data_IF_444689289628
#
_entry.id   IF_444689289628
#
_cell.length_a   1.000
_cell.length_b   1.000
_cell.length_c   1.000
_cell.angle_alpha   90.00
_cell.angle_beta   90.00
_cell.angle_gamma   90.00
#
_symmetry.space_group_name_H-M   'P 1'
#
loop_
_entity.id
_entity.type
_entity.pdbx_description
1 polymer ?
#
# COMPACT_ATOMS: atom_id res chain seq x y z
N UNK A 1 11.57 -13.78 -13.35
CA UNK A 1 12.36 -12.81 -12.97
C UNK A 1 12.15 -12.15 -11.45
N UNK A 2 10.77 -10.88 -12.05
CA UNK A 2 10.65 -10.13 -10.49
C UNK A 2 10.16 -11.07 -9.38
N UNK A 3 10.05 -12.36 -9.07
CA UNK A 3 9.52 -13.37 -7.97
C UNK A 3 11.04 -13.65 -7.42
N UNK A 4 12.30 -13.70 -8.37
CA UNK A 4 13.66 -13.99 -7.85
C UNK A 4 13.98 -12.61 -7.37
N UNK A 5 13.94 -12.89 -5.58
CA UNK A 5 14.83 -11.39 -4.75
C UNK A 5 16.20 -11.66 -4.63
N UNK A 6 16.79 -12.49 -5.53
CA UNK A 6 18.17 -12.95 -5.24
C UNK A 6 18.63 -12.57 -6.98
N UNK A 7 18.02 -12.72 -7.85
CA UNK A 7 18.13 -12.12 -9.36
C UNK A 7 18.13 -10.49 -9.64
N UNK A 8 17.17 -10.07 -8.70
CA UNK A 8 16.54 -8.30 -8.81
C UNK A 8 17.68 -8.06 -8.06
N UNK A 9 18.36 -9.11 -6.96
CA UNK A 9 19.38 -7.53 -5.90
C UNK A 9 20.32 -7.76 -6.85
N UNK A 10 20.82 -8.83 -7.65
CA UNK A 10 22.08 -8.57 -8.27
C UNK A 10 21.66 -8.03 -9.69
N UNK A 11 20.66 -7.90 -10.53
CA UNK A 11 20.76 -7.04 -11.22
C UNK A 11 20.81 -5.63 -10.90
N UNK A 12 19.85 -5.15 -9.25
CA UNK A 12 20.30 -4.02 -9.26
C UNK A 12 21.68 -3.49 -8.85
N UNK A 13 22.68 -4.49 -8.53
CA UNK A 13 23.81 -3.29 -8.76
C UNK A 13 24.35 -3.13 -10.24
N UNK A 14 23.90 -3.58 -11.23
CA UNK A 14 24.22 -3.54 -12.75
C UNK A 14 23.04 -2.04 -13.08
N UNK A 15 22.12 -2.03 -12.60
CA UNK A 15 20.93 -1.33 -12.65
C UNK A 15 20.98 0.27 -12.23
N UNK A 16 21.53 0.32 -10.58
CA UNK A 16 21.12 1.30 -9.95
C UNK A 16 22.48 2.55 -9.84
N UNK A 17 21.74 3.42 -11.24
CA UNK A 17 22.99 4.24 -11.54
C UNK A 17 22.41 4.85 -10.58
N UNK A 18 23.49 6.06 -9.88
CA UNK A 18 23.49 7.28 -9.03
C UNK A 18 22.94 8.52 -9.86
N UNK A 19 22.90 9.57 -9.31
CA UNK A 19 22.23 10.89 -9.60
C UNK A 19 23.46 11.25 -10.64
N UNK A 20 24.58 11.17 -10.25
CA UNK A 20 25.93 12.09 -10.80
C UNK A 20 25.75 11.38 -11.99
N UNK A 21 26.11 10.05 -11.75
CA UNK A 21 26.51 8.72 -12.83
C UNK A 21 25.71 8.40 -13.89
N UNK A 22 24.69 8.91 -14.04
CA UNK A 22 23.57 9.25 -14.74
C UNK A 22 23.78 10.59 -15.70
N UNK A 23 23.78 11.62 -14.93
CA UNK A 23 24.12 12.62 -15.33
C UNK A 23 25.27 12.79 -16.29
N UNK A 24 26.31 12.13 -16.00
CA UNK A 24 27.49 11.79 -16.74
C UNK A 24 27.36 11.28 -17.81
N UNK A 25 26.37 10.21 -18.05
CA UNK A 25 26.19 9.34 -18.87
C UNK A 25 25.16 9.68 -20.18
N UNK A 26 24.18 10.35 -19.29
CA UNK A 26 23.72 11.27 -20.42
C UNK A 26 24.04 12.33 -20.96
N UNK A 27 25.14 13.02 -20.73
CA UNK A 27 25.97 13.80 -21.19
C UNK A 27 27.01 13.53 -22.36
N UNK A 28 27.56 12.40 -21.89
CA UNK A 28 28.03 11.48 -22.61
C UNK A 28 27.63 10.92 -24.14
N UNK A 29 26.41 10.21 -23.47
CA UNK A 29 25.54 10.16 -24.85
C UNK A 29 25.06 10.90 -25.41
N UNK A 30 24.97 12.47 -25.14
CA UNK A 30 24.16 13.46 -26.26
C UNK A 30 25.81 14.05 -26.92
N UNK A 31 27.12 14.22 -26.19
CA UNK A 31 28.11 14.44 -27.30
C UNK A 31 28.06 13.55 -28.09
N UNK A 32 28.06 11.91 -27.72
CA UNK A 32 28.31 10.88 -28.75
C UNK A 32 27.61 10.87 -30.13
N UNK A 33 26.20 11.38 -30.16
CA UNK A 33 25.29 11.71 -31.00
C UNK A 33 26.03 12.33 -31.91
N UNK A 34 26.52 13.93 -31.30
CA UNK A 34 26.76 14.81 -31.90
C UNK A 34 28.02 14.34 -32.99
N UNK A 35 28.76 13.97 -32.02
CA UNK A 35 29.94 13.54 -32.65
C UNK A 35 29.76 12.49 -34.08
N UNK A 36 29.02 11.85 -34.32
CA UNK A 36 28.87 10.98 -34.59
C UNK A 36 27.68 11.00 -36.21
N UNK A 37 28.70 11.63 -37.14
CA UNK A 37 28.44 11.98 -38.70
C UNK A 37 27.07 11.42 -39.01
N UNK A 38 26.61 10.50 -39.16
CA UNK A 38 25.11 9.73 -39.34
C UNK A 38 23.93 10.46 -38.29
N UNK A 39 24.69 10.80 -37.10
CA UNK A 39 23.12 11.18 -36.23
C UNK A 39 23.29 12.69 -36.55
N UNK A 40 24.26 13.55 -36.87
CA UNK A 40 24.55 14.80 -37.51
C UNK A 40 23.59 15.27 -38.35
N UNK A 41 23.46 13.98 -39.87
CA UNK A 41 22.83 13.96 -41.04
C UNK A 41 21.33 13.65 -40.63
N UNK A 42 21.23 12.55 -40.07
CA UNK A 42 19.94 12.42 -39.82
C UNK A 42 19.34 13.54 -39.40
N UNK A 43 19.81 14.38 -37.98
CA UNK A 43 18.89 15.64 -37.71
C UNK A 43 18.71 16.32 -38.28
N UNK A 44 19.99 17.05 -38.82
CA UNK A 44 19.46 18.14 -40.28
C UNK A 44 18.79 17.68 -41.38
N UNK A 45 18.35 16.51 -41.86
CA UNK A 45 17.30 16.31 -42.53
C UNK A 45 16.20 17.09 -42.01
N UNK A 46 15.84 16.63 -40.71
CA UNK A 46 14.89 17.13 -40.13
C UNK A 46 14.83 18.78 -39.32
N UNK A 47 15.76 19.20 -39.79
CA UNK A 47 16.10 20.86 -38.86
C UNK A 47 16.10 21.09 -37.69
N UNK A 48 16.52 19.55 -36.93
CA UNK A 48 16.61 19.64 -35.30
C UNK A 48 18.01 20.01 -35.08
N UNK A 49 18.23 20.09 -33.93
CA UNK A 49 19.67 20.44 -33.30
C UNK A 49 19.11 19.96 -31.60
N UNK A 50 20.13 19.51 -31.30
CA UNK A 50 20.07 18.88 -29.70
C UNK A 50 20.86 20.32 -28.80
N UNK A 51 20.52 20.12 -27.68
CA UNK A 51 21.27 20.83 -26.85
C UNK A 51 22.33 20.20 -25.85
N UNK A 52 23.11 21.37 -25.66
CA UNK A 52 24.46 20.49 -24.81
C UNK A 52 24.32 19.85 -23.65
N UNK A 53 22.77 21.07 -22.90
CA UNK A 53 23.34 21.21 -21.53
C UNK A 53 21.64 20.39 -21.78
N UNK A 54 21.66 19.71 -20.44
CA UNK A 54 20.72 19.29 -19.51
C UNK A 54 19.80 20.53 -19.50
N UNK A 55 18.20 20.21 -19.36
CA UNK A 55 17.29 21.28 -19.37
C UNK A 55 17.33 21.74 -17.43
N UNK A 56 17.22 23.18 -17.07
CA UNK A 56 18.10 23.96 -15.89
C UNK A 56 16.22 23.60 -15.23
N UNK A 57 15.96 23.24 -14.22
CA UNK A 57 14.49 23.68 -13.53
C UNK A 57 14.56 24.10 -12.24
N UNK A 58 13.76 25.03 -11.85
CA UNK A 58 14.10 25.81 -10.62
C UNK A 58 12.59 25.16 -9.80
N UNK A 59 12.90 24.08 -8.99
CA UNK A 59 12.46 23.48 -7.85
C UNK A 59 12.07 24.09 -6.64
N UNK A 60 11.04 24.13 -5.95
CA UNK A 60 10.96 24.64 -4.79
C UNK A 60 10.72 23.41 -3.83
N UNK A 61 11.77 23.12 -2.34
CA UNK A 61 11.76 22.36 -1.36
C UNK A 61 10.73 22.71 -0.79
N UNK A 62 9.47 21.86 -0.54
CA UNK A 62 8.38 22.32 0.80
C UNK A 62 9.51 21.11 1.73
N UNK A 63 9.78 22.08 2.66
CA UNK A 63 10.12 21.46 4.00
C UNK A 63 8.90 20.70 5.30
N UNK A 64 8.27 19.79 4.76
CA UNK A 64 7.62 19.16 5.67
C UNK A 64 7.96 18.91 7.00
N UNK A 65 7.71 20.25 8.06
CA UNK A 65 7.83 20.07 9.28
C UNK A 65 7.58 18.61 9.62
N UNK A 66 7.85 17.87 10.13
CA UNK A 66 7.95 16.48 10.89
C UNK A 66 6.88 16.92 12.25
N UNK A 67 5.82 17.23 12.08
CA UNK A 67 4.97 17.33 13.65
C UNK A 67 5.44 16.22 14.51
N UNK A 68 6.11 16.08 14.57
CA UNK A 68 6.63 15.14 16.07
C UNK A 68 5.54 15.14 16.98
N UNK A 69 4.89 16.22 17.46
CA UNK A 69 4.15 16.52 18.73
C UNK A 69 2.51 15.65 18.55
N UNK A 70 2.48 15.18 17.35
CA UNK A 70 1.30 14.57 17.29
C UNK A 70 1.18 12.99 17.37
N UNK A 71 2.20 12.18 17.56
CA UNK A 71 2.18 10.87 18.24
C UNK A 71 1.51 10.51 19.25
N UNK A 72 0.29 9.23 18.42
CA UNK A 72 0.02 8.49 19.01
C UNK A 72 -1.12 9.06 19.36
N UNK A 73 -2.45 9.64 18.44
CA UNK A 73 -3.70 10.39 18.83
C UNK A 73 -4.29 9.20 19.63
N UNK A 74 -4.36 8.00 19.43
CA UNK A 74 -5.21 6.66 19.89
C UNK A 74 -4.75 5.71 19.91
N UNK A 75 -4.35 5.24 21.08
CA UNK A 75 -3.71 3.31 21.36
C UNK A 75 -5.06 2.72 21.66
N UNK A 76 -5.19 1.15 20.93
CA UNK A 76 -5.74 0.69 21.21
C UNK A 76 -5.56 -0.60 22.01
N UNK A 77 -6.26 -0.90 23.21
CA UNK A 77 -5.65 -2.32 24.07
C UNK A 77 -6.06 -3.66 22.76
N UNK A 78 -4.68 -4.34 23.44
CA UNK A 78 -4.69 -5.41 22.79
C UNK A 78 -5.09 -7.03 23.86
N UNK A 79 -6.27 -7.67 24.46
CA UNK A 79 -6.23 -7.66 25.15
C UNK A 79 -6.86 -9.31 24.91
N UNK A 80 -7.16 -9.63 23.95
CA UNK A 80 -7.35 -11.22 23.51
C UNK A 80 -6.80 -11.09 21.83
N UNK A 81 -5.44 -11.98 22.48
CA UNK A 81 -4.69 -12.35 21.23
C UNK A 81 -4.06 -13.82 21.51
N UNK A 82 -3.45 -14.33 19.85
CA UNK A 82 -2.83 -15.48 20.41
C UNK A 82 -1.57 -15.58 19.66
N UNK A 83 -0.65 -15.80 20.18
CA UNK A 83 0.92 -16.08 19.05
C UNK A 83 1.20 -17.61 18.87
N UNK A 84 1.21 -17.37 17.36
CA UNK A 84 1.70 -18.92 16.89
C UNK A 84 2.54 -19.01 16.19
N UNK A 85 3.38 -20.19 16.67
CA UNK A 85 4.76 -20.53 16.32
C UNK A 85 5.24 -21.99 16.18
N UNK A 86 6.59 -22.14 15.27
CA UNK A 86 6.47 -23.67 15.27
C UNK A 86 7.98 -23.82 16.37
N UNK A 87 7.51 -24.88 16.82
CA UNK A 87 8.50 -25.47 18.07
C UNK A 87 9.99 -24.60 17.69
N UNK A 88 10.49 -25.01 16.55
CA UNK A 88 11.94 -24.51 16.15
C UNK A 88 12.25 -23.03 16.68
N UNK A 89 10.76 -22.26 16.62
CA UNK A 89 10.86 -20.73 16.71
C UNK A 89 10.65 -20.51 18.51
N UNK A 90 10.30 -21.05 19.69
CA UNK A 90 10.20 -21.15 20.45
C UNK A 90 11.05 -20.04 21.69
N UNK A 91 11.86 -20.78 21.67
CA UNK A 91 13.29 -19.84 22.11
C UNK A 91 12.86 -18.02 21.75
N UNK A 92 12.45 -17.62 20.50
CA UNK A 92 12.79 -16.51 19.56
C UNK A 92 11.12 -16.15 20.32
N UNK A 93 9.73 -17.03 19.99
CA UNK A 93 8.87 -16.01 20.71
C UNK A 93 8.85 -16.07 22.27
N UNK A 94 9.60 -16.48 22.79
CA UNK A 94 9.67 -16.60 24.22
C UNK A 94 10.39 -14.99 24.54
N UNK A 95 11.71 -14.78 23.98
CA UNK A 95 12.42 -13.41 23.58
C UNK A 95 11.45 -12.21 23.83
N UNK A 96 10.73 -12.69 22.58
CA UNK A 96 9.76 -11.65 21.80
C UNK A 96 8.27 -10.67 22.57
N UNK A 97 7.78 -11.77 23.52
CA UNK A 97 6.73 -11.59 24.26
C UNK A 97 6.84 -12.72 25.31
N UNK A 98 6.85 -11.97 26.68
CA UNK A 98 6.94 -13.15 28.07
C UNK A 98 5.69 -12.92 28.59
N UNK A 99 4.67 -12.23 28.02
CA UNK A 99 3.27 -12.19 29.11
C UNK A 99 1.92 -12.81 28.14
N UNK A 100 2.09 -13.58 27.69
CA UNK A 100 1.09 -14.10 26.62
C UNK A 100 0.38 -15.55 26.56
N UNK A 101 -0.77 -15.19 25.85
CA UNK A 101 -1.32 -16.64 25.45
C UNK A 101 -0.79 -17.46 24.43
N UNK A 102 0.06 -18.44 23.82
CA UNK A 102 1.23 -19.10 22.90
C UNK A 102 0.60 -19.85 22.77
N UNK A 103 0.61 -20.36 21.51
CA UNK A 103 0.29 -22.15 21.01
C UNK A 103 1.43 -21.74 19.62
N UNK A 104 1.90 -23.32 20.36
CA UNK A 104 3.24 -23.52 20.17
C UNK A 104 3.17 -25.02 18.85
N UNK A 105 3.25 -24.68 17.83
CA UNK A 105 3.15 -25.90 16.73
C UNK A 105 4.10 -26.79 16.39
N UNK A 106 4.26 -28.61 16.12
CA UNK A 106 4.82 -29.41 16.12
C UNK A 106 5.89 -28.86 15.01
N UNK A 107 5.15 -28.61 13.71
CA UNK A 107 6.13 -27.94 12.43
C UNK A 107 5.36 -26.63 12.22
N UNK A 108 6.30 -26.60 10.79
CA UNK A 108 5.78 -24.89 10.27
C UNK A 108 5.15 -25.10 8.99
N UNK A 109 4.51 -26.25 8.82
CA UNK A 109 3.50 -26.40 7.92
C UNK A 109 2.15 -25.74 7.90
N UNK A 110 1.72 -25.29 6.59
CA UNK A 110 0.55 -24.68 6.49
C UNK A 110 -0.73 -24.97 7.09
N UNK A 111 -1.18 -26.44 6.85
CA UNK A 111 -2.07 -26.96 7.59
C UNK A 111 -1.98 -27.11 9.39
N UNK A 112 -0.81 -27.10 9.91
CA UNK A 112 -0.51 -26.54 11.47
C UNK A 112 -1.04 -25.38 11.90
N UNK A 113 -0.59 -24.22 11.27
CA UNK A 113 -1.03 -23.04 11.08
C UNK A 113 -2.80 -23.03 11.49
N UNK A 114 -3.06 -23.18 9.96
CA UNK A 114 -4.60 -23.39 9.78
C UNK A 114 -5.58 -23.91 11.24
N UNK A 115 -5.01 -25.12 10.88
CA UNK A 115 -5.67 -26.22 12.55
C UNK A 115 -5.39 -25.83 13.79
N UNK A 116 -4.41 -24.90 13.74
CA UNK A 116 -4.42 -24.00 15.09
C UNK A 116 -5.67 -22.83 15.15
N UNK A 117 -5.43 -21.87 14.02
CA UNK A 117 -6.20 -20.48 13.96
C UNK A 117 -7.53 -21.40 13.90
N UNK A 118 -8.31 -22.73 13.35
CA UNK A 118 -9.24 -23.14 13.24
C UNK A 118 -10.43 -23.73 14.88
N UNK A 119 -8.99 -23.93 15.50
CA UNK A 119 -9.64 -24.53 16.68
C UNK A 119 -9.46 -23.17 17.67
N UNK A 120 -9.01 -22.20 17.90
CA UNK A 120 -8.63 -21.20 18.67
C UNK A 120 -9.27 -20.15 18.86
N UNK A 121 -9.24 -19.33 17.12
CA UNK A 121 -9.60 -18.10 16.59
C UNK A 121 -11.15 -18.27 17.07
N UNK A 122 -11.76 -16.98 17.58
CA UNK A 122 -13.07 -17.01 17.48
C UNK A 122 -13.44 -15.70 17.64
N UNK A 123 -14.50 -14.94 16.79
CA UNK A 123 -14.27 -13.42 16.76
C UNK A 123 -14.51 -12.61 17.92
N UNK A 124 -13.39 -13.02 18.88
CA UNK A 124 -13.76 -12.22 19.89
C UNK A 124 -12.11 -11.73 20.40
N UNK A 125 -11.43 -13.03 19.59
CA UNK A 125 -9.80 -12.06 19.57
C UNK A 125 -9.67 -10.81 18.49
N UNK A 126 -9.19 -9.98 19.32
CA UNK A 126 -8.36 -8.81 18.61
C UNK A 126 -7.56 -9.02 17.25
N UNK A 127 -6.55 -9.50 17.61
CA UNK A 127 -5.19 -10.20 16.78
C UNK A 127 -4.95 -11.62 16.86
N UNK A 128 -4.86 -12.17 15.77
CA UNK A 128 -3.82 -13.48 15.20
C UNK A 128 -2.12 -12.83 15.02
N UNK A 129 -1.32 -13.51 15.71
CA UNK A 129 0.18 -13.10 15.38
C UNK A 129 0.91 -13.99 15.08
N UNK A 130 1.69 -14.52 13.99
CA UNK A 130 2.38 -15.60 13.52
C UNK A 130 3.51 -15.39 13.48
N UNK A 131 3.99 -16.34 13.61
CA UNK A 131 5.81 -16.40 13.70
C UNK A 131 6.24 -17.45 12.28
N UNK A 132 6.72 -17.21 11.51
CA UNK A 132 6.85 -17.76 10.62
C UNK A 132 8.42 -17.92 10.22
N UNK A 133 9.13 -19.32 10.10
CA UNK A 133 10.37 -19.75 9.93
C UNK A 133 11.29 -18.87 8.15
N UNK A 134 10.47 -18.81 7.15
CA UNK A 134 10.51 -18.38 5.88
C UNK A 134 9.63 -17.36 5.33
N UNK A 135 10.30 -16.81 4.21
CA UNK A 135 8.96 -15.39 3.47
C UNK A 135 8.44 -17.03 2.30
N UNK A 136 8.14 -17.96 2.24
CA UNK A 136 6.83 -18.62 1.60
C UNK A 136 5.88 -17.98 1.42
N UNK A 137 5.36 -17.59 0.45
CA UNK A 137 4.08 -16.60 -0.09
C UNK A 137 2.94 -17.60 0.05
N UNK A 138 2.73 -18.76 -0.58
CA UNK A 138 1.47 -19.98 -0.31
C UNK A 138 1.57 -20.01 0.76
N UNK A 139 2.50 -20.35 2.07
CA UNK A 139 1.77 -20.17 3.54
C UNK A 139 1.42 -18.70 3.97
N UNK A 140 1.93 -18.04 3.59
CA UNK A 140 1.24 -16.02 4.52
C UNK A 140 -0.14 -16.17 3.83
N UNK A 141 -0.51 -16.59 2.21
CA UNK A 141 -1.52 -16.41 1.65
C UNK A 141 -2.99 -17.43 2.11
N UNK A 142 -1.88 -18.47 1.88
CA UNK A 142 -3.20 -19.50 2.94
C UNK A 142 -3.83 -19.05 4.59
N UNK A 143 -3.08 -18.78 4.95
CA UNK A 143 -2.84 -18.11 6.41
C UNK A 143 -4.04 -16.82 6.14
N UNK A 144 -3.72 -15.83 5.61
CA UNK A 144 -4.95 -14.56 5.45
C UNK A 144 -5.79 -14.99 4.78
N UNK A 145 -6.27 -16.17 3.78
CA UNK A 145 -7.16 -16.40 3.20
C UNK A 145 -8.50 -16.81 4.26
N UNK A 146 -8.05 -18.05 5.49
CA UNK A 146 -8.60 -18.35 6.40
C UNK A 146 -9.34 -16.86 7.60
N UNK A 147 -8.10 -16.14 7.82
CA UNK A 147 -8.50 -15.54 8.21
C UNK A 147 -8.92 -13.95 7.62
N UNK A 148 -9.34 -14.12 6.72
CA UNK A 148 -10.13 -13.09 5.85
C UNK A 148 -11.42 -13.29 5.35
N UNK A 149 -11.31 -14.76 5.01
CA UNK A 149 -12.65 -15.67 4.54
C UNK A 149 -13.61 -16.15 5.60
N UNK A 150 -13.00 -17.00 6.28
CA UNK A 150 -13.42 -17.94 7.47
C UNK A 150 -13.75 -17.53 8.55
N UNK A 151 -12.24 -17.34 9.41
CA UNK A 151 -12.50 -16.04 10.46
C UNK A 151 -11.64 -15.04 10.75
N UNK A 152 -12.75 -13.75 10.35
CA UNK A 152 -12.64 -12.34 9.99
C UNK A 152 -11.66 -12.04 11.41
N UNK A 153 -10.46 -11.81 11.42
CA UNK A 153 -9.83 -11.56 12.44
C UNK A 153 -8.31 -10.85 12.31
N UNK A 154 -8.16 -9.71 12.20
CA UNK A 154 -6.58 -9.04 12.21
C UNK A 154 -5.46 -9.93 12.06
N UNK A 155 -4.75 -9.82 11.32
CA UNK A 155 -3.26 -10.76 11.33
C UNK A 155 -2.21 -9.96 10.97
N UNK A 156 -0.82 -10.36 11.98
CA UNK A 156 0.14 -10.24 12.36
C UNK A 156 1.50 -11.05 11.63
N UNK A 157 2.32 -10.60 10.80
CA UNK A 157 2.91 -11.92 10.06
C UNK A 157 4.31 -11.69 10.37
N UNK A 158 5.49 -12.38 11.46
CA UNK A 158 6.63 -11.97 11.75
C UNK A 158 7.51 -13.21 11.28
N UNK A 159 8.83 -12.43 10.86
CA UNK A 159 9.46 -13.23 10.55
C UNK A 159 10.56 -13.82 11.58
N UNK A 160 11.03 -14.99 12.10
CA UNK A 160 12.18 -15.44 12.90
C UNK A 160 13.60 -14.44 12.36
N UNK A 161 13.71 -15.03 11.44
CA UNK A 161 15.01 -14.46 10.55
C UNK A 161 15.08 -12.87 11.33
N UNK A 162 14.16 -11.97 11.34
CA UNK A 162 14.49 -10.46 11.31
C UNK A 162 13.71 -10.26 13.19
N UNK A 163 13.78 -11.26 13.99
CA UNK A 163 13.40 -10.98 15.30
C UNK A 163 15.11 -11.87 16.15
N UNK A 164 15.90 -12.44 15.25
CA UNK A 164 17.09 -12.23 15.53
C UNK A 164 17.95 -11.57 15.26
N UNK A 165 18.16 -10.49 14.26
CA UNK A 165 18.83 -9.45 14.54
C UNK A 165 19.48 -8.83 15.72
N UNK A 166 20.36 -9.12 15.96
CA UNK A 166 21.50 -8.49 17.01
C UNK A 166 20.75 -7.13 17.22
N UNK A 167 20.97 -6.10 18.09
CA UNK A 167 20.36 -4.66 18.09
C UNK A 167 18.91 -4.28 17.24
N UNK A 168 18.37 -5.31 16.86
CA UNK A 168 17.41 -4.45 15.86
C UNK A 168 15.73 -4.70 16.41
N UNK A 169 15.66 -5.55 17.32
CA UNK A 169 14.61 -6.44 18.16
C UNK A 169 13.36 -4.74 18.19
N UNK A 170 14.54 -3.87 19.32
CA UNK A 170 13.34 -2.89 19.50
C UNK A 170 12.51 -1.96 18.29
N UNK A 171 13.33 -1.73 17.54
CA UNK A 171 13.38 -1.12 16.21
C UNK A 171 11.82 -2.06 15.54
N UNK A 172 11.87 -3.26 15.62
CA UNK A 172 11.23 -4.52 15.07
C UNK A 172 10.01 -4.38 15.68
N UNK A 173 10.35 -4.45 17.05
CA UNK A 173 8.98 -4.55 17.67
C UNK A 173 8.37 -2.96 18.19
N UNK A 174 9.03 -1.74 17.81
CA UNK A 174 8.03 -0.32 17.02
C UNK A 174 7.19 -0.51 16.25
N UNK A 175 7.83 -0.84 14.90
CA UNK A 175 7.16 -0.85 13.49
C UNK A 175 5.85 -1.70 13.60
N UNK A 176 5.98 -3.52 14.71
CA UNK A 176 4.67 -3.77 15.06
C UNK A 176 4.01 -3.63 15.21
N UNK A 177 4.37 -3.08 16.96
CA UNK A 177 3.25 -2.43 17.45
C UNK A 177 2.49 -0.80 16.57
N UNK A 178 3.03 -0.25 16.31
CA UNK A 178 2.51 0.42 14.79
C UNK A 178 1.19 0.00 14.09
N UNK A 179 1.85 -1.33 13.36
CA UNK A 179 1.27 -1.92 12.76
C UNK A 179 0.07 -2.47 13.06
N UNK A 180 -0.22 -2.86 14.85
CA UNK A 180 -1.06 -3.65 15.20
C UNK A 180 -1.79 -2.49 15.47
N UNK A 181 -1.39 -1.43 16.59
CA UNK A 181 -2.19 -0.18 16.47
C UNK A 181 -3.29 0.44 15.39
N UNK A 182 -2.35 0.60 14.18
CA UNK A 182 -3.13 0.90 12.84
C UNK A 182 -4.54 -0.33 12.27
N UNK A 183 -4.47 -1.35 12.78
CA UNK A 183 -4.96 -3.32 12.63
C UNK A 183 -6.31 -2.90 13.31
N UNK A 184 -5.93 -2.31 14.69
CA UNK A 184 -7.32 -3.03 15.49
C UNK A 184 -7.99 -0.93 15.18
N UNK A 185 -7.64 -0.17 14.97
CA UNK A 185 -8.39 1.04 14.45
C UNK A 185 -7.96 2.35 15.45
N UNK A 186 -6.43 2.17 15.66
CA UNK A 186 -5.88 3.03 16.26
C UNK A 186 -4.78 3.81 15.43
N UNK A 187 -4.79 5.35 16.07
CA UNK A 187 -4.13 6.57 15.44
C UNK A 187 -3.37 6.80 15.44
N UNK A 188 -1.87 6.94 14.70
CA UNK A 188 -0.76 6.97 14.95
C UNK A 188 -0.45 8.31 14.55
N UNK A 189 -0.79 8.79 13.29
CA UNK A 189 -0.30 10.32 13.31
C UNK A 189 -1.45 10.91 12.06
N UNK A 190 -1.52 12.11 12.44
CA UNK A 190 -2.58 13.12 11.63
C UNK A 190 -2.23 14.04 10.48
N UNK A 191 -2.94 14.19 9.76
CA UNK A 191 -2.99 15.55 9.11
C UNK A 191 -4.04 16.09 9.06
N UNK A 192 -4.40 17.02 9.18
CA UNK A 192 -5.64 18.39 9.13
C UNK A 192 -5.81 18.29 7.58
N UNK A 193 -6.84 17.40 7.47
CA UNK A 193 -6.92 17.72 5.78
C UNK A 193 -8.70 17.25 5.07
N UNK A 194 -9.29 17.53 3.95
CA UNK A 194 -9.60 16.78 3.64
C UNK A 194 -10.29 15.60 2.88
N UNK A 195 -11.32 15.43 2.68
CA UNK A 195 -11.81 13.86 2.28
C UNK A 195 -10.52 13.44 1.44
N UNK A 196 -9.79 12.40 1.84
CA UNK A 196 -8.70 11.74 1.34
C UNK A 196 -9.31 10.33 0.25
N UNK A 197 -8.92 9.84 -1.01
CA UNK A 197 -9.34 8.65 -1.42
C UNK A 197 -8.67 8.47 -2.69
N UNK A 198 -7.78 6.85 -2.29
CA UNK A 198 -7.52 6.63 -2.93
C UNK A 198 -7.64 5.11 -4.00
N UNK A 199 -7.11 5.94 -4.94
CA UNK A 199 -7.86 4.49 -6.10
C UNK A 199 -6.55 3.56 -7.04
N UNK A 200 -6.91 2.68 -6.82
CA UNK A 200 -5.25 1.75 -7.73
C UNK A 200 -5.90 0.31 -7.88
N UNK A 201 -5.40 -0.01 -9.13
CA UNK A 201 -5.84 -0.83 -9.76
C UNK A 201 -4.46 -2.11 -10.09
N UNK A 202 -4.89 -2.92 -9.32
CA UNK A 202 -3.91 -4.84 -9.43
C UNK A 202 -4.71 -5.38 -10.53
N UNK A 203 -3.73 -6.01 -11.23
CA UNK A 203 -4.10 -7.08 -12.29
C UNK A 203 -3.15 -8.14 -12.43
N UNK A 204 -3.90 -8.80 -11.83
CA UNK A 204 -3.29 -10.72 -12.06
C UNK A 204 -2.71 -11.31 -13.02
N UNK A 205 -0.95 -11.60 -12.50
CA UNK A 205 -0.50 -12.02 -13.89
C UNK A 205 -1.39 -13.69 -14.44
N UNK A 206 -1.59 -14.48 -13.54
CA UNK A 206 -2.34 -15.69 -13.66
C UNK A 206 -3.94 -15.45 -14.03
N UNK A 207 -4.91 -14.44 -13.35
CA UNK A 207 -6.10 -14.23 -13.92
C UNK A 207 -6.05 -12.92 -14.85
N UNK A 208 -6.04 -12.89 -16.29
CA UNK A 208 -5.60 -12.30 -17.21
C UNK A 208 -7.41 -11.62 -17.64
N UNK A 209 -8.25 -11.69 -17.36
CA UNK A 209 -9.70 -11.84 -17.19
C UNK A 209 -9.93 -10.82 -16.70
N UNK A 210 -9.54 -10.76 -15.43
CA UNK A 210 -10.09 -9.63 -14.11
C UNK A 210 -9.05 -8.26 -14.38
N UNK A 211 -9.23 -7.68 -13.24
CA UNK A 211 -8.21 -6.78 -12.29
C UNK A 211 -9.29 -6.07 -11.11
N UNK A 212 -8.48 -6.06 -10.03
CA UNK A 212 -9.08 -5.90 -9.04
C UNK A 212 -8.68 -4.53 -8.91
N UNK A 213 -9.85 -3.80 -8.32
CA UNK A 213 -9.77 -2.44 -8.04
C UNK A 213 -9.92 -2.01 -6.28
N UNK A 214 -8.63 -1.52 -6.03
CA UNK A 214 -8.34 -0.57 -4.40
C UNK A 214 -9.08 0.34 -4.50
N UNK A 215 -10.18 0.72 -3.59
CA UNK A 215 -10.63 2.22 -3.37
C UNK A 215 -10.83 2.19 -1.81
N UNK A 216 -10.12 3.19 -1.33
CA UNK A 216 -9.75 3.51 0.09
C UNK A 216 -10.03 4.95 0.02
N UNK A 217 -11.18 5.62 1.35
CA UNK A 217 -11.65 6.52 1.82
C UNK A 217 -11.34 7.29 2.79
N UNK A 218 -10.52 8.09 3.11
CA UNK A 218 -10.66 8.97 4.65
C UNK A 218 -12.26 9.04 5.68
N UNK A 219 -12.33 8.67 6.31
CA UNK A 219 -13.77 8.97 6.88
C UNK A 219 -13.74 9.60 8.26
N UNK A 220 -12.50 10.40 8.47
CA UNK A 220 -12.53 11.65 9.48
C UNK A 220 -11.34 12.54 9.27
N UNK A 221 -11.97 13.68 9.53
CA UNK A 221 -10.79 14.74 9.22
C UNK A 221 -9.25 15.05 9.39
N UNK A 222 -9.36 13.77 10.71
CA UNK A 222 -7.36 13.83 10.70
C UNK A 222 -6.55 13.04 10.15
N UNK A 223 -7.64 12.40 9.17
CA UNK A 223 -7.43 11.23 7.67
C UNK A 223 -6.60 10.31 8.90
N UNK A 224 -7.02 9.58 9.86
CA UNK A 224 -6.24 8.49 10.15
C UNK A 224 -7.19 7.31 10.43
N UNK A 225 -7.96 7.16 9.89
CA UNK A 225 -9.47 6.44 9.71
C UNK A 225 -10.08 6.17 8.43
N UNK A 226 -9.49 5.24 7.66
CA UNK A 226 -9.92 4.91 6.07
C UNK A 226 -11.32 3.58 6.28
N UNK A 227 -12.05 3.81 4.68
CA UNK A 227 -12.49 3.06 4.32
C UNK A 227 -12.68 1.98 3.36
N UNK A 228 -12.04 1.28 3.31
CA UNK A 228 -11.58 0.37 2.13
C UNK A 228 -12.84 -0.35 1.66
N UNK A 229 -12.64 -0.15 0.08
CA UNK A 229 -13.49 -1.28 -0.54
C UNK A 229 -12.17 -1.93 -2.06
N UNK A 230 -12.71 -3.14 -2.07
CA UNK A 230 -12.45 -3.91 -3.01
C UNK A 230 -13.44 -4.23 -4.13
N UNK A 231 -13.10 -3.87 -5.85
CA UNK A 231 -14.28 -4.47 -6.92
C UNK A 231 -13.11 -5.37 -7.44
N UNK A 232 -14.22 -6.22 -7.80
CA UNK A 232 -13.66 -7.08 -9.15
C UNK A 232 -14.00 -6.73 -10.49
N UNK A 233 -13.04 -6.33 -11.19
CA UNK A 233 -13.67 -5.64 -12.72
C UNK A 233 -12.76 -6.78 -13.86
N UNK A 234 -14.23 -7.23 -14.27
CA UNK A 234 -13.81 -8.28 -15.81
C UNK A 234 -13.43 -7.58 -16.82
N UNK A 235 -13.85 -6.07 -17.05
CA UNK A 235 -13.06 -5.50 -18.78
C UNK A 235 -12.29 -4.37 -17.94
N UNK A 236 -11.23 -3.82 -19.09
CA UNK A 236 -10.45 -3.07 -18.76
C UNK A 236 -10.77 -1.54 -18.86
N UNK A 237 -12.04 -2.22 -20.48
CA UNK A 237 -11.89 -1.09 -21.45
C UNK A 237 -13.55 -0.23 -20.49
N UNK A 238 -13.82 -0.27 -19.38
CA UNK A 238 -15.36 0.27 -18.85
C UNK A 238 -14.51 1.25 -17.62
N UNK A 239 -15.50 1.88 -17.39
CA UNK A 239 -15.66 2.49 -16.00
C UNK A 239 -15.69 1.43 -15.19
N UNK A 240 -14.91 2.48 -13.98
CA UNK A 240 -15.05 1.08 -12.65
C UNK A 240 -16.21 0.91 -12.35
N UNK A 241 -17.21 -0.41 -12.39
CA UNK A 241 -18.33 0.08 -12.71
C UNK A 241 -18.94 -0.55 -11.15
N UNK A 242 -18.06 0.19 -10.21
CA UNK A 242 -18.13 -0.37 -8.54
C UNK A 242 -17.88 0.90 -7.91
N UNK A 243 -17.26 1.99 -9.13
CA UNK A 243 -16.94 3.29 -8.22
C UNK A 243 -18.19 4.01 -7.42
N UNK A 244 -19.18 4.13 -8.56
CA UNK A 244 -20.08 4.67 -7.56
C UNK A 244 -20.73 4.86 -6.23
N UNK A 245 -20.71 3.14 -6.33
CA UNK A 245 -21.07 2.23 -4.92
C UNK A 245 -20.26 2.75 -4.05
N UNK A 246 -19.32 2.70 -4.25
CA UNK A 246 -17.86 2.99 -3.09
C UNK A 246 -18.02 4.30 -3.18
N UNK A 247 -18.08 5.31 -3.82
CA UNK A 247 -18.11 6.67 -3.00
C UNK A 247 -19.15 7.34 -2.66
N UNK A 248 -20.65 6.41 -2.83
CA UNK A 248 -21.98 7.04 -1.86
C UNK A 248 -21.42 6.13 -0.70
N UNK A 249 -20.88 5.22 -0.49
CA UNK A 249 -21.01 3.78 1.16
C UNK A 249 -19.72 5.15 1.39
N UNK A 250 -18.78 5.84 0.68
CA UNK A 250 -17.96 6.43 1.64
C UNK A 250 -18.26 7.74 2.41
N UNK A 251 -19.64 8.55 1.31
CA UNK A 251 -19.76 9.86 2.06
C UNK A 251 -20.77 9.68 3.03
N UNK A 252 -21.88 8.34 2.45
CA UNK A 252 -22.05 8.28 3.85
C UNK A 252 -21.40 7.68 5.06
N UNK A 253 -20.40 6.91 5.20
CA UNK A 253 -19.46 6.60 6.16
C UNK A 253 -19.22 7.91 6.83
N UNK A 254 -18.58 8.39 6.09
CA UNK A 254 -18.10 10.15 6.06
C UNK A 254 -19.01 11.07 7.37
N UNK A 255 -20.20 10.85 6.22
CA UNK A 255 -21.46 11.51 7.17
C UNK A 255 -21.40 10.85 8.42
N UNK A 256 -22.03 9.83 8.57
CA UNK A 256 -22.16 9.11 9.88
C UNK A 256 -21.33 8.68 10.63
N UNK A 257 -19.77 9.42 10.67
CA UNK A 257 -18.50 9.46 11.61
C UNK A 257 -18.63 11.07 11.98
N UNK A 258 -18.88 12.30 11.27
CA UNK A 258 -18.93 13.41 11.51
C UNK A 258 -19.79 13.69 11.62
N UNK A 259 -20.90 13.62 11.35
CA UNK A 259 -22.13 13.98 11.40
C UNK A 259 -22.62 15.16 10.40
N UNK A 260 -21.26 15.43 9.11
CA UNK A 260 -21.18 16.35 7.92
C UNK A 260 -21.16 15.40 6.68
N UNK A 261 -21.34 16.09 5.50
CA UNK A 261 -20.68 15.80 4.82
C UNK A 261 -19.48 16.11 4.14
N UNK A 262 -18.37 15.65 3.46
CA UNK A 262 -16.65 16.49 3.84
C UNK A 262 -17.10 17.45 3.03
N UNK A 263 -16.55 18.78 3.02
CA UNK A 263 -16.56 19.78 2.28
C UNK A 263 -15.57 19.96 0.56
N UNK A 264 -14.35 19.21 1.08
CA UNK A 264 -13.56 18.91 -0.60
C UNK A 264 -13.21 17.50 -0.23
N UNK A 265 -12.98 17.01 -1.83
CA UNK A 265 -12.54 15.47 -1.83
C UNK A 265 -11.70 15.63 -2.69
N UNK A 266 -10.54 14.86 -2.24
CA UNK A 266 -9.31 14.92 -3.34
C UNK A 266 -8.88 13.36 -3.62
N UNK A 267 -8.95 13.30 -4.51
CA UNK A 267 -9.23 11.64 -5.48
C UNK A 267 -7.40 11.62 -5.73
N UNK A 268 -7.10 10.86 -5.51
CA UNK A 268 -5.40 10.32 -6.03
C UNK A 268 -5.74 8.88 -6.51
N UNK A 269 -5.36 8.74 -8.12
CA UNK A 269 -5.70 7.85 -8.61
C UNK A 269 -4.58 6.99 -9.51
N UNK A 270 -3.82 5.93 -8.65
CA UNK A 270 -2.76 5.83 -9.34
C UNK A 270 -2.48 4.92 -10.99
N UNK A 271 -1.65 4.78 -11.48
CA UNK A 271 -1.86 3.65 -12.36
C UNK A 271 -2.62 3.83 -14.12
N UNK A 272 -2.66 5.30 -14.16
CA UNK A 272 -3.38 6.08 -15.13
C UNK A 272 -2.42 6.48 -16.37
N UNK A 273 -2.39 5.41 -17.69
CA UNK A 273 -0.91 6.37 -18.51
C UNK A 273 -2.40 7.68 -19.27
N UNK A 274 -0.86 8.62 -19.74
CA UNK A 274 -1.00 9.47 -20.57
C UNK A 274 -2.49 9.45 -21.72
N UNK A 275 -2.21 8.58 -22.41
CA UNK A 275 -2.90 7.55 -23.19
C UNK A 275 -4.59 7.70 -22.72
N UNK A 276 -4.55 7.61 -21.33
CA UNK A 276 -5.75 7.20 -20.33
C UNK A 276 -5.98 9.01 -19.80
N UNK A 277 -5.31 9.89 -19.56
CA UNK A 277 -5.50 10.93 -19.47
C UNK A 277 -7.01 11.54 -19.46
N UNK A 278 -7.11 11.72 -20.69
CA UNK A 278 -8.07 12.35 -21.54
C UNK A 278 -9.44 11.71 -21.22
N UNK A 279 -9.75 10.20 -21.07
CA UNK A 279 -10.54 10.06 -20.94
C UNK A 279 -11.02 9.91 -19.49
N UNK A 280 -10.26 10.03 -18.74
CA UNK A 280 -10.61 9.77 -17.29
C UNK A 280 -11.03 11.61 -16.96
N UNK A 281 -10.23 12.63 -17.60
CA UNK A 281 -10.84 13.88 -17.47
C UNK A 281 -12.26 13.85 -17.63
N UNK A 282 -12.40 13.52 -18.77
CA UNK A 282 -14.06 13.77 -19.64
C UNK A 282 -14.77 12.89 -19.32
N UNK A 283 -14.32 11.76 -18.76
CA UNK A 283 -15.38 10.97 -18.65
C UNK A 283 -16.04 10.05 -17.77
N UNK A 284 -14.73 10.68 -16.46
CA UNK A 284 -14.96 9.92 -15.60
C UNK A 284 -14.91 10.25 -14.35
N UNK A 285 -14.00 11.73 -14.38
CA UNK A 285 -15.08 13.11 -13.16
C UNK A 285 -15.66 13.30 -13.42
N UNK A 286 -16.78 13.78 -14.10
CA UNK A 286 -17.71 13.77 -14.45
C UNK A 286 -19.03 12.84 -13.67
N UNK A 287 -18.73 12.17 -13.54
CA UNK A 287 -19.58 10.36 -13.37
C UNK A 287 -19.57 10.93 -11.90
N UNK A 288 -18.14 11.11 -10.75
CA UNK A 288 -17.97 11.39 -9.61
C UNK A 288 -18.32 12.61 -9.19
N UNK A 289 -18.27 13.51 -9.76
CA UNK A 289 -18.96 15.18 -9.44
C UNK A 289 -20.58 14.59 -9.46
N UNK A 290 -21.51 13.79 -10.08
CA UNK A 290 -22.69 12.94 -10.30
C UNK A 290 -22.93 12.79 -9.19
N UNK A 291 -22.46 12.37 -8.78
CA UNK A 291 -22.69 10.99 -7.46
C UNK A 291 -22.64 11.68 -6.34
N UNK A 292 -21.35 12.93 -5.94
CA UNK A 292 -21.61 13.66 -4.91
C UNK A 292 -22.44 14.55 -5.00
N UNK A 293 -23.36 15.41 -6.26
CA UNK A 293 -24.24 16.16 -6.14
C UNK A 293 -25.39 15.57 -5.79
N UNK A 294 -25.59 14.60 -6.25
CA UNK A 294 -26.94 13.20 -5.90
C UNK A 294 -26.76 12.86 -4.40
N UNK A 295 -26.04 12.87 -3.47
CA UNK A 295 -26.11 12.92 -2.07
C UNK A 295 -26.86 13.57 -1.14
N UNK A 296 -27.10 14.46 -1.32
CA UNK A 296 -27.60 15.21 -0.33
C UNK A 296 -28.15 16.50 -1.42
N UNK A 297 -29.63 17.06 -1.06
CA UNK A 297 -29.75 17.95 -1.56
C UNK A 297 -28.80 19.33 -1.68
N UNK A 298 -28.49 20.18 -2.04
CA UNK A 298 -28.09 21.53 -1.66
C UNK A 298 -26.28 21.24 -1.74
N UNK A 299 -26.51 19.76 -1.76
CA UNK A 299 -24.43 19.63 -1.30
C UNK A 299 -23.43 19.85 -2.65
N UNK A 300 -22.71 20.74 -2.72
CA UNK A 300 -21.91 20.69 -3.46
C UNK A 300 -20.10 20.38 -2.82
N UNK A 301 -19.71 20.11 -3.40
CA UNK A 301 -18.26 19.32 -3.41
C UNK A 301 -17.40 19.90 -3.72
N UNK A 302 -16.10 20.42 -4.04
CA UNK A 302 -15.13 20.70 -4.58
C UNK A 302 -13.68 20.11 -4.83
#
# INVERSE_FOLDING_TARGET
>A
MKQDFSLMKEMSIYTHVGPNERFQQLNEFLNDIQKREEGRKELSKWQINLDNELVQLTGQADRSRDDRSLAHLSAKNLDKWILIYSQRDSQIAHSFVDSLYKIELPDDRSEAFIRAIENKANPQLDLVCCILTNNRKDRCDAIKNVLYVDCPVPSQMLLSKTLQKPGQLMSVATKFGIEINAKLGGEIWASKTLMRIGIDTYRDSQSRSSQMVGFVASINPTCTRYYPRVIEQRSTKDFISGLKSCMQNALQKYHHVNGVLPAKIIVYRDGVNDLQLLDVTENKLPVLNEICMKTQEGYECY
#
